data_IF_989012536389
#
_entry.id   IF_989012536389
#
_cell.length_a   1.000
_cell.length_b   1.000
_cell.length_c   1.000
_cell.angle_alpha   90.00
_cell.angle_beta   90.00
_cell.angle_gamma   90.00
#
_symmetry.space_group_name_H-M   'P 1'
#
loop_
_entity.id
_entity.type
_entity.pdbx_description
1 polymer ?
#
# COMPACT_ATOMS: atom_id res chain seq x y z
N UNK A 1 39.11 18.01 4.69
CA UNK A 1 38.02 18.84 4.60
C UNK A 1 36.96 17.75 4.53
N UNK A 2 36.21 17.40 5.69
CA UNK A 2 35.20 16.22 5.53
C UNK A 2 34.09 16.69 5.08
N UNK A 3 33.51 16.59 3.83
CA UNK A 3 31.90 16.92 3.84
C UNK A 3 31.21 15.90 3.97
N UNK A 4 30.69 15.92 4.98
CA UNK A 4 29.36 15.21 5.91
C UNK A 4 28.27 14.81 4.56
N UNK A 5 28.08 14.19 3.86
CA UNK A 5 27.09 13.81 3.34
C UNK A 5 25.44 13.76 4.13
N UNK A 6 24.37 14.45 4.21
CA UNK A 6 23.66 14.49 4.97
C UNK A 6 22.46 13.86 3.78
N UNK A 7 21.69 12.65 3.90
CA UNK A 7 20.64 12.56 3.35
C UNK A 7 19.19 12.98 3.50
N UNK A 8 19.05 14.56 4.02
CA UNK A 8 18.36 15.04 4.91
C UNK A 8 17.92 15.97 3.51
N UNK A 9 16.35 16.27 3.34
CA UNK A 9 15.91 17.76 2.19
C UNK A 9 15.53 18.56 3.31
N UNK A 10 15.94 19.78 3.04
CA UNK A 10 16.07 21.09 4.03
C UNK A 10 14.99 21.78 3.59
N UNK A 11 14.12 23.00 4.47
CA UNK A 11 13.30 23.81 3.85
C UNK A 11 12.01 22.84 3.30
N UNK A 12 11.93 22.26 4.08
CA UNK A 12 10.30 21.32 4.42
C UNK A 12 8.95 22.22 3.80
N UNK A 13 8.36 22.36 2.59
CA UNK A 13 6.58 22.56 2.19
C UNK A 13 6.15 21.57 2.20
N UNK A 14 4.27 21.73 1.65
CA UNK A 14 4.07 20.96 1.56
C UNK A 14 4.15 19.55 2.21
N UNK A 15 3.53 19.35 2.75
CA UNK A 15 4.15 18.43 4.24
C UNK A 15 3.12 18.02 4.03
N UNK A 16 2.64 16.49 4.15
CA UNK A 16 1.68 15.61 4.04
C UNK A 16 2.11 14.30 5.25
N UNK A 17 1.43 14.31 5.55
CA UNK A 17 1.77 12.79 6.73
C UNK A 17 0.21 11.88 5.93
N UNK A 18 0.58 10.97 6.04
CA UNK A 18 -0.26 9.28 5.50
C UNK A 18 0.41 7.94 6.51
N UNK A 19 -0.44 7.22 6.68
CA UNK A 19 -0.45 6.51 7.25
C UNK A 19 -0.90 4.96 5.95
N UNK A 20 0.30 4.03 6.07
CA UNK A 20 0.24 3.46 4.95
C UNK A 20 1.93 1.88 5.00
N UNK A 21 1.64 1.33 4.27
CA UNK A 21 2.65 -0.26 4.33
C UNK A 21 3.80 0.58 3.63
N UNK A 22 4.96 0.59 3.68
CA UNK A 22 6.46 0.83 3.46
C UNK A 22 6.59 -0.29 2.36
N UNK A 23 7.30 0.33 1.10
CA UNK A 23 7.71 -0.62 0.22
C UNK A 23 8.53 -1.45 0.63
N UNK A 24 9.28 -0.76 1.16
CA UNK A 24 11.01 -1.23 0.98
C UNK A 24 11.16 -2.28 2.40
N UNK A 25 10.62 -2.02 3.71
CA UNK A 25 10.43 -2.94 4.62
C UNK A 25 9.05 -3.27 5.19
N UNK A 26 8.03 -3.52 4.60
CA UNK A 26 6.57 -3.71 4.64
C UNK A 26 5.93 -3.68 5.76
N UNK A 27 6.50 -3.02 6.69
CA UNK A 27 5.73 -2.52 7.67
C UNK A 27 5.04 -1.59 7.43
N UNK A 28 3.16 -1.19 8.25
CA UNK A 28 3.01 -0.66 8.51
C UNK A 28 3.39 1.16 9.50
N UNK A 29 2.84 2.30 9.03
CA UNK A 29 3.43 3.15 10.00
C UNK A 29 3.11 4.43 9.81
N UNK A 30 3.28 5.43 10.30
CA UNK A 30 3.39 6.84 9.40
C UNK A 30 4.64 6.87 8.57
N UNK A 31 4.21 7.29 7.40
CA UNK A 31 5.36 8.18 6.44
C UNK A 31 5.08 9.71 5.87
N UNK A 32 6.30 10.28 5.82
CA UNK A 32 6.02 11.67 5.21
C UNK A 32 6.12 11.54 3.97
N UNK A 33 5.37 12.73 3.44
CA UNK A 33 5.85 13.07 2.12
C UNK A 33 6.13 14.84 1.94
N UNK A 34 6.81 15.55 1.53
CA UNK A 34 6.85 16.83 1.51
C UNK A 34 8.15 17.35 0.29
N UNK A 35 8.12 18.48 0.17
CA UNK A 35 8.77 19.34 -1.00
C UNK A 35 9.99 19.69 -0.45
N UNK A 36 11.38 19.54 -0.60
CA UNK A 36 12.43 19.96 0.19
C UNK A 36 13.84 20.39 -1.29
N UNK A 37 15.09 20.36 -0.46
CA UNK A 37 16.17 20.92 -1.27
C UNK A 37 17.35 20.39 -0.61
N UNK A 38 18.08 19.60 -1.45
CA UNK A 38 19.41 19.25 -0.88
C UNK A 38 20.96 20.37 -1.08
N UNK A 39 21.73 20.28 0.14
CA UNK A 39 22.04 20.93 0.16
C UNK A 39 23.46 20.60 0.87
N UNK A 40 24.57 21.21 -0.07
CA UNK A 40 25.67 21.35 0.74
C UNK A 40 26.34 21.83 2.02
N UNK A 41 27.00 20.86 3.26
CA UNK A 41 27.26 21.04 4.04
C UNK A 41 28.65 21.74 4.58
N UNK A 42 28.81 22.80 6.04
CA UNK A 42 30.02 23.03 6.24
C UNK A 42 29.33 23.00 7.59
N UNK A 43 30.64 21.81 8.55
CA UNK A 43 30.06 21.28 9.65
C UNK A 43 28.62 21.02 10.09
N UNK A 44 27.68 20.54 9.46
CA UNK A 44 26.35 20.83 9.74
C UNK A 44 25.49 22.05 8.99
N UNK A 45 25.95 22.70 8.64
CA UNK A 45 25.57 23.82 8.59
C UNK A 45 25.26 23.79 6.79
N UNK A 46 23.94 23.69 6.50
CA UNK A 46 23.42 23.49 5.04
C UNK A 46 23.89 24.82 4.26
N UNK A 47 25.13 25.41 3.17
CA UNK A 47 25.15 26.68 2.90
C UNK A 47 25.00 26.70 1.02
N UNK A 48 24.82 25.37 0.72
CA UNK A 48 24.78 25.50 -0.51
C UNK A 48 23.65 24.27 -1.09
N UNK A 49 22.70 25.37 -1.84
CA UNK A 49 21.79 24.08 -2.49
C UNK A 49 22.44 23.30 -3.94
N UNK A 50 22.11 22.18 -3.60
CA UNK A 50 22.12 21.47 -4.73
C UNK A 50 21.16 20.32 -5.52
N UNK A 51 21.57 21.31 -6.51
CA UNK A 51 20.21 20.53 -7.49
C UNK A 51 19.00 21.37 -7.43
N UNK A 52 18.39 20.46 -8.15
CA UNK A 52 16.42 20.97 -8.55
C UNK A 52 15.65 20.76 -7.25
N UNK A 53 14.58 21.45 -6.53
CA UNK A 53 13.96 20.85 -5.16
C UNK A 53 13.21 19.71 -5.45
N UNK A 54 13.04 18.82 -4.88
CA UNK A 54 12.69 17.18 -4.91
C UNK A 54 11.28 17.31 -4.28
N UNK A 55 10.39 16.34 -4.72
CA UNK A 55 9.58 15.78 -3.83
C UNK A 55 9.84 14.51 -3.11
N UNK A 56 10.02 14.85 -1.59
CA UNK A 56 10.35 13.16 -0.69
C UNK A 56 8.99 12.48 -0.58
N UNK A 57 8.72 11.31 -1.05
CA UNK A 57 7.95 10.68 -1.09
C UNK A 57 7.68 9.62 -0.08
N UNK A 58 6.64 9.07 0.91
CA UNK A 58 6.44 8.48 1.60
C UNK A 58 7.85 7.87 2.65
N UNK A 59 8.27 9.09 2.68
CA UNK A 59 9.50 8.57 3.80
C UNK A 59 9.20 7.81 5.10
N UNK A 60 9.21 6.60 5.39
CA UNK A 60 9.04 5.64 6.56
C UNK A 60 9.88 5.94 7.40
N UNK A 61 8.91 6.54 8.79
CA UNK A 61 9.44 6.46 10.06
C UNK A 61 9.85 5.63 10.51
N UNK A 62 10.02 4.42 9.91
CA UNK A 62 11.04 2.67 10.74
C UNK A 62 11.91 2.94 9.93
N UNK A 63 12.70 2.72 8.76
CA UNK A 63 13.40 2.54 7.90
C UNK A 63 14.20 3.56 7.24
N UNK A 64 13.44 4.70 7.41
CA UNK A 64 14.20 5.83 6.90
C UNK A 64 14.08 5.53 4.95
N UNK A 65 13.78 4.82 4.67
CA UNK A 65 13.74 4.42 3.16
C UNK A 65 12.53 5.65 2.28
N UNK A 66 12.67 6.22 1.17
CA UNK A 66 11.75 7.18 0.48
C UNK A 66 11.94 7.36 -0.87
N UNK A 67 11.22 7.66 -1.74
CA UNK A 67 11.43 7.83 -3.34
C UNK A 67 11.47 9.53 -3.58
N UNK A 68 12.81 9.78 -3.96
CA UNK A 68 12.41 10.89 -4.68
C UNK A 68 12.14 11.38 -6.04
N UNK A 69 11.33 12.07 -6.63
CA UNK A 69 10.71 13.03 -7.54
C UNK A 69 11.38 13.98 -7.86
N UNK A 70 11.69 15.03 -8.68
CA UNK A 70 11.63 15.94 -8.87
C UNK A 70 10.28 16.99 -9.13
N UNK A 71 10.53 18.26 -8.58
CA UNK A 71 9.07 18.87 -7.96
C UNK A 71 7.97 19.25 -8.83
N UNK A 72 8.79 19.45 -10.23
CA UNK A 72 7.83 19.63 -10.96
C UNK A 72 6.91 18.44 -11.72
N UNK A 73 7.82 17.54 -11.33
CA UNK A 73 7.18 16.18 -12.20
C UNK A 73 6.45 16.16 -11.22
N UNK A 74 6.75 15.95 -10.09
CA UNK A 74 5.40 15.62 -8.92
C UNK A 74 3.99 15.94 -9.16
N UNK A 75 4.17 17.28 -9.66
CA UNK A 75 2.66 18.00 -9.81
C UNK A 75 2.03 17.87 -10.74
N UNK A 76 3.09 17.12 -12.06
CA UNK A 76 2.32 16.85 -13.37
C UNK A 76 1.65 15.19 -13.19
N UNK A 77 2.48 14.30 -12.44
CA UNK A 77 2.19 13.47 -11.87
C UNK A 77 1.08 13.34 -11.08
N UNK A 78 0.77 14.29 -10.14
CA UNK A 78 -0.39 14.22 -9.54
C UNK A 78 -1.77 14.77 -10.15
N UNK A 79 -1.70 15.69 -11.14
CA UNK A 79 -2.52 16.65 -12.23
C UNK A 79 -3.08 15.31 -12.68
N UNK A 80 -2.12 14.10 -13.32
CA UNK A 80 -2.48 13.10 -14.72
C UNK A 80 -2.72 11.90 -13.60
N UNK A 81 -2.58 11.95 -12.47
CA UNK A 81 -3.42 10.89 -11.85
C UNK A 81 -4.78 11.55 -11.70
N UNK A 82 -4.95 12.68 -11.12
CA UNK A 82 -6.67 13.00 -10.73
C UNK A 82 -7.17 12.70 -12.29
N UNK A 83 -6.73 13.06 -13.30
CA UNK A 83 -7.63 13.03 -14.43
C UNK A 83 -7.63 11.52 -15.02
N UNK A 84 -6.59 10.69 -14.33
CA UNK A 84 -6.83 9.24 -14.83
C UNK A 84 -7.73 8.77 -13.56
N UNK A 85 -8.26 9.17 -12.68
CA UNK A 85 -9.48 9.24 -12.05
C UNK A 85 -10.36 9.47 -12.36
N UNK A 86 -10.64 10.40 -12.99
CA UNK A 86 -12.12 11.30 -13.68
C UNK A 86 -12.33 10.28 -14.98
N UNK A 87 -11.10 9.70 -15.79
CA UNK A 87 -11.75 8.35 -16.42
C UNK A 87 -12.08 7.50 -16.57
N UNK A 88 -11.71 6.90 -14.87
CA UNK A 88 -11.91 5.87 -14.75
C UNK A 88 -13.24 5.56 -14.05
N UNK A 89 -13.34 7.16 -12.96
CA UNK A 89 -15.02 7.15 -12.91
C UNK A 89 -16.00 7.44 -14.15
N UNK A 90 -15.89 8.17 -14.98
CA UNK A 90 -16.33 8.13 -16.77
C UNK A 90 -16.84 6.40 -16.78
N UNK A 91 -15.50 5.93 -17.20
CA UNK A 91 -15.92 4.35 -17.53
C UNK A 91 -16.66 3.58 -16.65
N UNK A 92 -16.60 3.71 -15.06
CA UNK A 92 -17.44 3.00 -14.65
C UNK A 92 -19.01 3.32 -14.38
N UNK A 93 -19.34 5.04 -14.44
CA UNK A 93 -20.47 5.35 -14.89
C UNK A 93 -21.25 4.49 -16.68
N UNK A 94 -20.11 4.26 -16.90
CA UNK A 94 -21.00 3.58 -18.25
C UNK A 94 -21.04 2.07 -18.15
N UNK A 95 -20.70 1.50 -17.24
CA UNK A 95 -20.91 -0.08 -16.72
C UNK A 95 -19.79 -0.46 -16.87
N UNK A 96 -18.90 0.11 -17.32
CA UNK A 96 -17.14 -0.66 -17.07
C UNK A 96 -16.83 -0.77 -15.43
N UNK A 97 -16.30 -2.06 -15.89
CA UNK A 97 -15.61 -2.51 -14.01
C UNK A 97 -13.94 -2.62 -14.62
N UNK A 98 -13.26 -2.81 -15.69
CA UNK A 98 -11.71 -2.90 -15.68
C UNK A 98 -11.43 -1.45 -16.62
N UNK A 99 -10.19 -0.85 -16.69
CA UNK A 99 -9.60 -0.14 -17.62
C UNK A 99 -8.69 -0.51 -18.81
N UNK A 100 -8.79 -0.38 -19.80
CA UNK A 100 -8.17 -1.00 -20.76
C UNK A 100 -5.93 -0.75 -20.27
N UNK A 101 -5.87 -2.02 -20.55
CA UNK A 101 -4.04 -2.35 -20.07
C UNK A 101 -3.43 -2.25 -21.19
N UNK A 102 -2.37 -1.54 -21.61
CA UNK A 102 -1.17 -1.43 -22.60
C UNK A 102 -0.53 -3.04 -22.98
N UNK A 103 -0.12 -3.31 -22.08
CA UNK A 103 0.71 -4.12 -21.45
C UNK A 103 0.29 -5.69 -20.62
N UNK A 104 -0.88 -5.63 -20.60
CA UNK A 104 -1.24 -6.84 -19.69
C UNK A 104 -3.30 -7.07 -19.79
N UNK A 105 -3.41 -7.81 -18.66
CA UNK A 105 -4.96 -7.79 -18.52
C UNK A 105 -5.23 -6.41 -17.75
N UNK A 106 -6.45 -6.41 -18.65
CA UNK A 106 -7.34 -5.08 -17.75
C UNK A 106 -7.37 -4.60 -16.20
N UNK A 107 -6.97 -3.58 -15.99
CA UNK A 107 -7.08 -2.76 -14.79
C UNK A 107 -8.30 -2.84 -14.34
N UNK A 108 -8.98 -3.51 -12.62
CA UNK A 108 -10.07 -3.33 -12.01
C UNK A 108 -10.51 -1.50 -11.53
N UNK A 109 -10.60 -1.31 -12.27
CA UNK A 109 -11.29 0.43 -11.20
C UNK A 109 -11.23 0.59 -10.51
N UNK A 110 -12.09 -0.48 -9.73
CA UNK A 110 -11.72 -0.15 -8.18
C UNK A 110 -10.96 -0.25 -7.32
N UNK A 111 -10.08 -0.93 -7.85
CA UNK A 111 -7.98 -1.16 -7.34
C UNK A 111 -7.52 -0.14 -7.94
N UNK A 112 -7.73 0.76 -9.47
CA UNK A 112 -6.82 1.24 -9.48
C UNK A 112 -7.60 3.03 -8.41
N UNK A 113 -8.54 3.07 -8.14
CA UNK A 113 -9.03 4.35 -7.58
C UNK A 113 -8.19 4.06 -6.45
N UNK A 114 -8.38 2.72 -5.57
CA UNK A 114 -8.18 2.74 -4.35
C UNK A 114 -6.82 3.05 -4.31
N UNK A 115 -6.00 2.51 -5.14
CA UNK A 115 -4.28 2.84 -5.00
C UNK A 115 -3.93 4.00 -5.56
N UNK A 116 -4.98 4.93 -6.10
CA UNK A 116 -4.79 6.37 -6.53
C UNK A 116 -4.34 6.93 -5.37
N UNK A 117 -5.10 6.96 -4.66
CA UNK A 117 -5.34 7.54 -3.45
C UNK A 117 -4.42 7.92 -2.38
N UNK A 118 -3.52 6.75 -2.10
CA UNK A 118 -2.49 6.93 -0.98
C UNK A 118 -1.24 7.50 -1.75
N UNK A 119 -0.93 7.77 -2.97
CA UNK A 119 -0.23 8.06 -4.45
C UNK A 119 -0.77 9.94 -3.79
N UNK A 120 -2.47 10.23 -4.49
CA UNK A 120 -2.46 11.59 -4.50
C UNK A 120 -2.46 12.27 -2.74
N UNK A 121 -2.42 11.53 -1.81
CA UNK A 121 -2.27 12.19 -0.76
C UNK A 121 -0.92 12.45 -0.36
N UNK A 122 0.45 11.48 -1.31
CA UNK A 122 1.27 11.55 -0.91
C UNK A 122 1.88 12.48 -1.36
N UNK A 123 1.07 12.86 -2.83
CA UNK A 123 1.84 14.20 -3.91
C UNK A 123 1.43 15.41 -2.96
N UNK A 124 1.15 15.36 -2.20
CA UNK A 124 -0.21 16.68 -1.34
C UNK A 124 -0.92 16.86 -2.78
N UNK A 125 -2.01 16.35 -3.27
CA UNK A 125 -3.17 16.73 -3.69
C UNK A 125 -4.30 16.51 -3.48
N UNK A 126 -4.54 16.12 -2.37
CA UNK A 126 -6.11 15.97 -1.47
C UNK A 126 -6.92 16.77 -1.84
N UNK A 127 -6.42 18.62 -1.82
CA UNK A 127 -7.61 18.96 -2.68
C UNK A 127 -8.01 19.07 -3.88
N UNK A 128 -7.96 18.19 -4.98
CA UNK A 128 -8.15 17.64 -5.78
C UNK A 128 -8.75 16.68 -5.99
N UNK A 129 -8.23 16.05 -4.86
CA UNK A 129 -9.22 14.71 -4.76
C UNK A 129 -10.65 14.67 -4.30
N UNK A 130 -10.75 15.70 -2.76
CA UNK A 130 -11.53 15.42 -1.99
C UNK A 130 -13.06 15.89 -3.01
N UNK A 131 -12.82 16.95 -4.06
CA UNK A 131 -14.54 17.38 -4.49
C UNK A 131 -14.73 16.00 -5.43
N UNK A 132 -13.94 15.54 -5.87
CA UNK A 132 -13.78 13.98 -6.72
C UNK A 132 -14.68 13.19 -6.50
N UNK A 133 -13.89 12.60 -4.59
CA UNK A 133 -15.23 11.92 -4.37
C UNK A 133 -16.43 12.58 -4.00
N UNK A 134 -16.61 13.47 -3.37
CA UNK A 134 -17.54 14.31 -2.71
C UNK A 134 -19.09 14.08 -4.08
N UNK A 135 -18.61 14.26 -5.67
CA UNK A 135 -19.19 14.18 -6.59
C UNK A 135 -19.68 12.68 -6.70
N UNK A 136 -19.31 11.89 -6.24
CA UNK A 136 -19.19 10.12 -6.62
C UNK A 136 -20.61 10.52 -5.27
N UNK A 137 -20.19 10.88 -4.08
CA UNK A 137 -21.50 10.66 -3.44
C UNK A 137 -23.18 11.26 -3.82
N UNK A 138 -23.25 12.20 -4.70
CA UNK A 138 -24.21 12.70 -5.48
C UNK A 138 -25.14 11.31 -6.45
N UNK A 139 -24.54 10.62 -7.06
CA UNK A 139 -24.75 10.05 -7.89
C UNK A 139 -25.18 8.37 -6.83
N UNK A 140 -26.34 7.95 -6.52
CA UNK A 140 -26.47 6.38 -6.41
C UNK A 140 -25.45 5.32 -7.10
N UNK A 141 -25.61 5.47 -8.17
CA UNK A 141 -25.05 4.28 -8.62
C UNK A 141 -23.60 4.34 -9.02
N UNK A 142 -23.26 5.28 -8.59
CA UNK A 142 -21.34 5.21 -7.89
C UNK A 142 -21.02 5.04 -6.88
N UNK A 143 -22.05 4.75 -5.84
CA UNK A 143 -21.93 4.37 -4.01
C UNK A 143 -20.91 4.09 -4.17
N UNK A 144 -20.74 2.66 -4.72
CA UNK A 144 -19.46 1.58 -4.42
C UNK A 144 -18.18 2.77 -4.81
N UNK A 145 -17.83 3.08 -5.67
CA UNK A 145 -17.00 3.67 -6.07
C UNK A 145 -16.76 4.99 -4.81
N UNK A 146 -17.88 5.71 -4.58
CA UNK A 146 -17.38 6.52 -3.57
C UNK A 146 -17.26 5.97 -2.28
N UNK A 147 -17.24 4.13 -1.88
CA UNK A 147 -16.83 4.11 -0.07
C UNK A 147 -15.54 3.81 -0.18
N UNK A 148 -15.15 2.76 -1.64
CA UNK A 148 -13.87 2.58 -2.20
C UNK A 148 -12.57 3.94 -1.58
N UNK A 149 -13.30 4.55 -2.11
CA UNK A 149 -12.31 5.99 -2.42
C UNK A 149 -12.11 6.27 -1.10
N UNK A 150 -13.52 6.54 -0.19
CA UNK A 150 -13.24 7.01 1.57
C UNK A 150 -12.42 6.01 2.65
N UNK A 151 -13.05 4.68 2.14
CA UNK A 151 -12.02 3.83 2.89
C UNK A 151 -10.80 4.04 2.31
N UNK A 152 -9.92 4.84 1.40
CA UNK A 152 -8.28 4.42 0.80
C UNK A 152 -8.33 5.85 1.87
N UNK A 153 -8.83 6.63 1.85
CA UNK A 153 -8.80 7.81 2.15
C UNK A 153 -8.78 8.27 3.71
N UNK A 154 -9.59 7.76 4.29
CA UNK A 154 -9.33 6.94 5.60
C UNK A 154 -8.62 6.38 6.44
N UNK A 155 -8.31 4.96 5.01
CA UNK A 155 -6.94 4.29 5.36
C UNK A 155 -5.79 5.23 5.79
N UNK A 156 -5.38 6.35 4.91
CA UNK A 156 -4.11 7.18 4.94
C UNK A 156 -4.12 7.60 6.02
N UNK A 157 -5.53 8.37 6.81
CA UNK A 157 -5.15 9.04 7.89
C UNK A 157 -4.84 7.87 9.56
N UNK A 158 -4.84 6.87 9.23
CA UNK A 158 -4.42 6.07 10.01
C UNK A 158 -5.63 4.86 10.58
N UNK A 159 -5.49 4.18 11.31
CA UNK A 159 -6.35 3.03 11.80
C UNK A 159 -7.75 3.90 12.68
N UNK A 160 -8.58 3.93 12.46
CA UNK A 160 -10.13 4.52 13.22
C UNK A 160 -11.32 3.98 13.16
N UNK A 161 -11.72 3.62 14.12
CA UNK A 161 -12.94 2.94 14.05
C UNK A 161 -14.37 3.30 13.07
N UNK A 162 -14.38 4.89 12.44
CA UNK A 162 -14.97 4.43 11.43
C UNK A 162 -14.44 4.56 9.69
N UNK A 163 -13.53 4.26 9.96
CA UNK A 163 -12.71 3.86 8.39
C UNK A 163 -13.15 2.51 8.48
N UNK A 164 -13.45 1.46 9.33
CA UNK A 164 -13.95 -0.05 9.26
C UNK A 164 -15.50 -0.16 8.35
N UNK A 165 -16.17 1.20 9.10
CA UNK A 165 -17.66 1.76 8.21
C UNK A 165 -17.90 1.56 6.95
N UNK A 166 -16.51 1.91 6.21
CA UNK A 166 -16.18 2.45 4.63
C UNK A 166 -15.95 1.81 4.29
N UNK A 167 -15.05 0.44 4.79
CA UNK A 167 -15.05 -0.67 4.27
C UNK A 167 -15.97 -1.81 4.45
N UNK A 168 -16.89 -1.75 4.91
CA UNK A 168 -18.08 -2.52 5.09
C UNK A 168 -18.85 -2.12 4.49
N UNK A 169 -19.16 -0.70 3.93
CA UNK A 169 -20.28 -0.01 2.87
C UNK A 169 -19.50 -0.86 1.34
N UNK A 170 -18.50 -0.51 1.04
CA UNK A 170 -17.89 -0.96 0.01
C UNK A 170 -18.04 -2.18 -0.03
N UNK A 171 -18.05 -3.38 0.97
CA UNK A 171 -18.23 -4.46 0.54
C UNK A 171 -20.00 -5.00 0.34
N UNK A 172 -20.65 -4.20 0.73
CA UNK A 172 -22.17 -4.46 0.93
C UNK A 172 -22.69 -3.84 -0.50
N UNK A 173 -21.68 -2.71 -1.05
CA UNK A 173 -22.29 -2.62 -2.49
C UNK A 173 -21.67 -2.53 -3.68
N UNK A 174 -20.45 -3.74 -3.57
CA UNK A 174 -19.76 -4.14 -4.26
C UNK A 174 -20.91 -5.57 -4.69
N UNK A 175 -20.79 -5.32 -6.16
CA UNK A 175 -20.96 -6.55 -7.22
C UNK A 175 -19.84 -8.44 -6.70
N UNK A 176 -18.83 -7.96 -6.87
CA UNK A 176 -17.72 -8.56 -6.59
C UNK A 176 -17.05 -7.88 -5.19
N UNK A 177 -17.25 -8.54 -4.12
CA UNK A 177 -16.75 -8.13 -2.65
C UNK A 177 -15.34 -8.42 -2.63
N UNK A 178 -14.57 -8.87 -3.57
CA UNK A 178 -13.29 -10.00 -3.02
C UNK A 178 -12.11 -9.08 -2.95
N UNK A 179 -12.34 -8.08 -3.66
CA UNK A 179 -10.92 -7.04 -3.03
C UNK A 179 -10.96 -6.04 -1.97
N UNK A 180 -12.36 -5.81 -1.93
CA UNK A 180 -12.52 -4.92 -0.68
C UNK A 180 -11.96 -5.68 0.38
N UNK A 181 -12.95 -7.19 0.61
CA UNK A 181 -12.55 -7.57 1.72
C UNK A 181 -10.94 -8.25 1.49
N UNK A 182 -10.15 -7.88 0.92
CA UNK A 182 -8.77 -7.76 0.85
C UNK A 182 -7.86 -6.48 1.51
N UNK A 183 -8.89 -5.79 0.90
CA UNK A 183 -8.19 -4.49 1.74
C UNK A 183 -8.65 -4.24 2.75
N UNK A 184 -9.92 -4.77 3.70
CA UNK A 184 -10.04 -4.60 4.77
C UNK A 184 -9.47 -5.88 5.70
N UNK A 185 -9.27 -6.83 4.94
CA UNK A 185 -8.24 -7.71 5.74
C UNK A 185 -6.83 -6.98 5.98
N UNK A 186 -6.16 -6.11 4.81
CA UNK A 186 -5.30 -5.48 5.33
C UNK A 186 -5.21 -4.10 6.30
N UNK A 187 -6.61 -3.37 6.25
CA UNK A 187 -7.12 -2.31 7.38
C UNK A 187 -7.01 -3.21 8.56
N UNK A 188 -7.72 -4.28 9.19
CA UNK A 188 -7.32 -5.00 10.34
C UNK A 188 -5.92 -5.27 10.37
N UNK A 189 -4.84 -5.56 9.33
CA UNK A 189 -3.63 -5.53 9.95
C UNK A 189 -2.80 -4.87 10.45
N UNK A 190 -3.17 -3.25 9.79
CA UNK A 190 -2.62 -2.21 9.90
C UNK A 190 -3.46 -1.29 11.27
N UNK A 191 -4.42 -1.81 11.50
CA UNK A 191 -5.11 -1.53 13.08
C UNK A 191 -4.54 -2.25 14.28
N UNK A 192 -3.59 -2.82 13.69
CA UNK A 192 -3.14 -4.29 14.97
C UNK A 192 -4.56 -5.11 15.31
N UNK A 193 -5.35 -5.15 14.75
CA UNK A 193 -6.18 -6.17 14.91
C UNK A 193 -6.08 -7.55 14.68
N UNK A 194 -5.23 -8.08 15.07
CA UNK A 194 -4.16 -9.52 14.26
C UNK A 194 -5.37 -10.39 14.05
N UNK A 195 -6.28 -11.06 14.79
CA UNK A 195 -6.97 -12.12 14.63
C UNK A 195 -8.27 -11.80 13.66
N UNK A 196 -8.75 -10.82 13.39
CA UNK A 196 -9.41 -10.07 12.48
C UNK A 196 -8.74 -10.19 11.10
N UNK A 197 -7.52 -9.78 11.11
CA UNK A 197 -6.96 -9.97 10.21
C UNK A 197 -6.45 -11.20 9.35
N UNK A 198 -6.08 -11.93 10.33
CA UNK A 198 -5.77 -13.61 9.90
C UNK A 198 -7.08 -14.42 9.60
N UNK A 199 -8.55 -13.73 10.11
CA UNK A 199 -9.56 -14.27 9.74
C UNK A 199 -10.04 -14.03 8.35
N UNK A 200 -9.87 -13.01 8.19
CA UNK A 200 -9.85 -12.01 6.90
C UNK A 200 -8.85 -12.43 5.81
N UNK A 201 -7.64 -12.70 5.80
CA UNK A 201 -7.09 -13.32 4.70
C UNK A 201 -6.95 -15.16 4.70
N UNK A 202 -7.17 -15.47 5.52
CA UNK A 202 -8.09 -16.83 5.45
C UNK A 202 -9.16 -16.87 4.35
N UNK A 203 -10.43 -16.13 4.77
CA UNK A 203 -11.37 -16.58 3.74
C UNK A 203 -11.10 -16.20 2.54
N UNK A 204 -10.04 -14.82 2.16
CA UNK A 204 -9.28 -14.24 0.62
C UNK A 204 -8.43 -15.58 -0.25
N UNK A 205 -7.44 -15.79 0.85
CA UNK A 205 -6.56 -16.87 0.02
C UNK A 205 -7.65 -18.32 -0.43
N UNK A 206 -9.02 -18.09 0.21
CA UNK A 206 -9.92 -19.36 -0.10
C UNK A 206 -10.63 -18.94 -1.66
N UNK A 207 -10.71 -17.51 -1.69
CA UNK A 207 -11.53 -16.67 -2.64
C UNK A 207 -10.43 -17.08 -4.18
N UNK A 208 -9.36 -16.90 -3.76
CA UNK A 208 -7.91 -16.85 -4.95
C UNK A 208 -6.92 -17.92 -4.34
N UNK A 209 -7.17 -18.92 -4.89
CA UNK A 209 -5.89 -20.29 -4.33
C UNK A 209 -5.19 -20.56 -5.03
N UNK A 210 -4.79 -19.55 -5.97
CA UNK A 210 -3.68 -19.56 -6.95
C UNK A 210 -2.87 -18.05 -6.25
N UNK A 211 -3.48 -16.99 -5.81
CA UNK A 211 -2.71 -15.90 -5.63
C UNK A 211 -1.82 -16.45 -4.41
N UNK A 212 -0.15 -15.95 -4.05
CA UNK A 212 0.15 -16.23 -2.97
C UNK A 212 0.44 -15.38 -1.86
N UNK A 213 0.14 -14.25 -2.52
CA UNK A 213 0.13 -12.99 -1.96
C UNK A 213 -1.12 -12.86 -0.34
N UNK A 214 -2.41 -13.43 -0.42
CA UNK A 214 -2.68 -13.56 0.56
C UNK A 214 -1.94 -14.64 2.03
N UNK A 215 -1.27 -15.67 0.90
CA UNK A 215 -0.77 -16.77 2.12
C UNK A 215 0.47 -15.99 2.69
N UNK A 216 1.15 -16.00 2.05
CA UNK A 216 2.36 -14.77 2.24
C UNK A 216 2.08 -13.77 3.36
N UNK A 217 0.66 -12.76 3.28
CA UNK A 217 0.48 -12.28 4.31
C UNK A 217 -0.47 -13.01 5.57
N UNK A 218 -0.36 -14.05 5.91
CA UNK A 218 -0.71 -15.16 6.65
C UNK A 218 0.16 -15.64 7.57
N UNK A 219 1.81 -15.79 6.52
CA UNK A 219 2.52 -16.30 6.87
C UNK A 219 3.52 -15.14 8.07
N UNK A 220 3.01 -13.68 7.46
CA UNK A 220 4.19 -13.11 7.94
C UNK A 220 3.03 -12.90 9.42
N UNK A 221 1.88 -12.29 9.59
CA UNK A 221 0.68 -12.73 10.42
C UNK A 221 1.07 -13.58 11.96
N UNK A 222 1.39 -14.75 11.41
CA UNK A 222 1.65 -15.92 12.27
C UNK A 222 3.00 -15.85 12.85
N UNK A 223 4.14 -15.65 12.05
CA UNK A 223 5.27 -15.33 12.37
C UNK A 223 5.18 -14.14 13.22
N UNK A 224 4.61 -12.58 13.30
CA UNK A 224 4.87 -11.88 14.38
C UNK A 224 4.00 -12.18 15.41
N UNK A 225 2.86 -13.16 15.55
CA UNK A 225 2.29 -13.40 16.37
C UNK A 225 2.93 -14.78 17.10
N UNK A 226 3.91 -15.23 16.50
CA UNK A 226 4.46 -15.99 17.13
C UNK A 226 4.10 -17.17 16.94
N UNK A 227 2.94 -17.67 16.31
CA UNK A 227 2.61 -19.12 15.97
C UNK A 227 3.41 -19.62 15.12
N UNK A 228 4.70 -19.82 15.02
CA UNK A 228 5.86 -20.41 13.85
C UNK A 228 5.43 -22.07 12.96
N UNK A 229 4.56 -22.28 13.66
CA UNK A 229 3.63 -23.80 13.32
C UNK A 229 3.01 -23.41 12.08
N UNK A 230 1.87 -22.88 12.46
CA UNK A 230 0.93 -22.44 11.37
C UNK A 230 1.71 -21.84 10.56
N UNK A 231 3.05 -20.73 10.37
CA UNK A 231 3.85 -19.95 9.56
C UNK A 231 4.61 -20.92 8.87
N UNK A 232 4.54 -22.14 9.22
CA UNK A 232 5.55 -23.08 8.14
C UNK A 232 4.69 -23.77 7.75
N UNK A 233 3.58 -24.25 8.24
CA UNK A 233 2.42 -24.71 7.18
C UNK A 233 1.79 -23.73 5.84
N UNK A 234 1.78 -22.22 6.55
CA UNK A 234 1.63 -21.49 5.68
C UNK A 234 2.48 -21.18 4.43
N UNK A 235 3.86 -21.34 4.84
CA UNK A 235 4.93 -21.44 3.93
C UNK A 235 5.08 -22.87 2.80
N UNK A 236 4.98 -23.81 3.23
CA UNK A 236 4.52 -25.52 2.56
C UNK A 236 3.41 -25.05 1.87
N UNK A 237 2.00 -24.74 2.26
CA UNK A 237 1.49 -23.82 0.75
C UNK A 237 1.68 -23.27 0.15
N UNK A 238 2.38 -22.37 0.41
CA UNK A 238 2.99 -21.04 -0.95
C UNK A 238 4.35 -22.24 -1.61
N UNK A 239 4.77 -22.84 -1.39
CA UNK A 239 5.44 -23.99 -1.57
C UNK A 239 5.01 -25.33 -2.94
N UNK A 240 3.65 -25.84 -2.58
CA UNK A 240 2.93 -26.69 -3.09
C UNK A 240 2.37 -25.37 -4.60
N UNK A 241 1.83 -24.24 -3.85
CA UNK A 241 0.98 -23.65 -5.20
C UNK A 241 2.64 -22.82 -5.93
N UNK A 242 3.08 -22.58 -5.51
CA UNK A 242 4.48 -22.30 -6.46
C UNK A 242 5.70 -22.65 -6.04
N UNK A 243 6.26 -23.73 -6.92
CA UNK A 243 6.98 -24.50 -6.23
C UNK A 243 8.96 -23.13 -6.85
N UNK A 244 8.83 -22.52 -7.76
CA UNK A 244 9.53 -21.19 -8.08
C UNK A 244 9.82 -20.29 -6.62
N UNK A 245 8.57 -20.40 -5.79
CA UNK A 245 9.17 -19.44 -4.43
C UNK A 245 10.03 -20.23 -3.47
N UNK A 246 10.12 -21.88 -3.38
CA UNK A 246 11.03 -22.30 -2.96
C UNK A 246 12.38 -22.45 -3.22
N UNK A 247 12.40 -22.19 -4.44
CA UNK A 247 14.08 -21.45 -5.09
C UNK A 247 14.60 -20.23 -5.08
N UNK A 248 13.41 -19.65 -4.57
CA UNK A 248 14.07 -18.08 -4.33
C UNK A 248 14.91 -17.80 -2.82
N UNK A 249 15.67 -17.74 -2.96
CA UNK A 249 16.63 -17.72 -1.54
C UNK A 249 16.22 -17.00 -0.73
N UNK A 250 15.49 -15.88 -0.72
CA UNK A 250 14.83 -15.30 0.78
C UNK A 250 13.77 -16.03 1.33
N UNK A 251 13.06 -16.47 0.02
CA UNK A 251 11.74 -17.08 0.39
C UNK A 251 12.56 -18.18 1.49
N UNK A 252 13.03 -19.14 0.77
CA UNK A 252 13.66 -20.19 1.44
C UNK A 252 14.66 -19.92 3.02
N UNK A 253 15.06 -18.56 3.14
CA UNK A 253 15.65 -18.23 4.32
C UNK A 253 14.78 -18.12 5.40
N UNK A 254 13.55 -17.20 5.26
CA UNK A 254 12.13 -17.14 5.74
C UNK A 254 11.35 -18.22 6.13
N UNK A 255 11.39 -19.04 5.50
CA UNK A 255 10.64 -20.72 5.96
C UNK A 255 11.44 -21.47 7.09
N UNK A 256 12.93 -21.40 6.51
CA UNK A 256 13.95 -21.66 7.28
C UNK A 256 14.03 -21.47 8.92
N UNK A 257 14.53 -20.06 9.02
CA UNK A 257 14.06 -19.34 10.13
C UNK A 257 12.64 -19.54 10.73
N UNK A 258 11.04 -19.37 10.06
CA UNK A 258 10.21 -19.91 10.78
C UNK A 258 10.12 -21.57 11.18
N UNK A 259 10.49 -22.35 10.76
CA UNK A 259 11.03 -23.67 10.98
C UNK A 259 11.81 -24.30 11.92
N UNK A 260 13.05 -23.66 12.16
CA UNK A 260 13.79 -23.26 13.35
C UNK A 260 12.99 -22.61 14.66
N UNK A 261 12.28 -21.68 14.94
CA UNK A 261 11.29 -21.23 15.69
C UNK A 261 10.56 -22.16 16.09
N UNK A 262 10.16 -23.11 15.26
CA UNK A 262 8.77 -24.00 15.29
C UNK A 262 9.48 -25.18 15.67
N UNK A 263 10.83 -25.41 15.91
CA UNK A 263 11.35 -26.62 16.16
C UNK A 263 10.96 -27.90 15.80
N UNK A 264 10.71 -27.55 14.38
CA UNK A 264 10.71 -28.42 12.84
C UNK A 264 11.61 -28.50 12.03
N UNK A 265 12.08 -29.15 11.33
CA UNK A 265 12.87 -29.29 9.96
C UNK A 265 12.38 -28.63 8.88
N UNK A 266 12.83 -27.66 8.10
CA UNK A 266 12.57 -27.02 7.03
C UNK A 266 11.99 -28.83 6.04
N UNK A 267 10.92 -28.47 4.73
CA UNK A 267 10.42 -29.60 4.25
C UNK A 267 11.42 -29.57 3.03
N UNK A 268 12.12 -30.15 2.57
CA UNK A 268 13.19 -29.90 0.79
C UNK A 268 11.78 -29.96 -0.45
N UNK A 269 12.45 -29.34 -1.02
CA UNK A 269 11.59 -29.86 -2.33
C UNK A 269 12.29 -31.41 -2.87
N UNK A 270 10.95 -32.31 -3.12
CA UNK A 270 10.81 -33.46 -3.62
C UNK A 270 11.34 -33.46 -5.49
#
# INVERSE_FOLDING_TARGET
MFVIYGSRYYFQQRSVKSFGQCLACNGFGWQKSYDGSNFGHLYFIPLIPLGSRKRVLKLCSSCNQMLLVDQPVSIDMANSMIESCRQAIESAKQGQTTLPSNEGEPEPIDSFLFSSVDMLVALDATDQLTPLIEQLSLDPSMKYYYSVMNAALGHTKGPKPEVEALYLEAIENADDPDFMMAMLARYYFSAGQVDQAITSYEHVSQMHPQDPHPILVLVDLYTNTRQFDKAAEKWEQVFQLHPALMQDKKSWKLYAKVCKKAGRQPVAAV
#
